data_IF_656803943894
#
_entry.id   IF_656803943894
#
_cell.length_a   1.000
_cell.length_b   1.000
_cell.length_c   1.000
_cell.angle_alpha   90.00
_cell.angle_beta   90.00
_cell.angle_gamma   90.00
#
_symmetry.space_group_name_H-M   'P 1'
#
loop_
_entity.id
_entity.type
_entity.pdbx_description
1 polymer ?
#
# COMPACT_ATOMS: atom_id res chain seq x y z
N UNK A 1 10.48 18.53 22.35
CA UNK A 1 9.04 18.74 22.02
C UNK A 1 8.24 17.90 22.67
N UNK A 2 7.23 18.45 23.82
CA UNK A 2 6.38 16.77 24.46
C UNK A 2 5.12 17.12 23.72
N UNK A 3 4.89 15.78 23.00
CA UNK A 3 3.76 15.48 22.34
C UNK A 3 2.38 15.46 23.02
N UNK A 4 1.25 16.37 22.87
CA UNK A 4 0.07 16.41 23.66
C UNK A 4 -0.66 15.19 23.98
N UNK A 5 -1.30 15.16 24.99
CA UNK A 5 -2.59 13.88 24.62
C UNK A 5 -3.09 14.66 23.61
N UNK A 6 -3.72 15.21 23.12
CA UNK A 6 -4.78 15.33 22.11
C UNK A 6 -3.72 15.43 20.98
N UNK A 7 -2.53 15.24 20.29
CA UNK A 7 -1.35 15.03 19.20
C UNK A 7 -2.44 13.82 18.98
N UNK A 8 -1.74 12.63 20.15
CA UNK A 8 -1.78 11.23 20.28
C UNK A 8 -3.22 10.95 19.77
N UNK A 9 -3.84 11.47 20.42
CA UNK A 9 -5.30 11.12 20.37
C UNK A 9 -5.97 11.46 18.71
N UNK A 10 -5.52 12.60 18.24
CA UNK A 10 -5.40 12.88 16.47
C UNK A 10 -4.85 11.52 15.91
N UNK A 11 -3.79 11.73 16.00
CA UNK A 11 -2.91 10.23 15.17
C UNK A 11 -3.51 8.84 15.23
N UNK A 12 -3.67 8.67 16.14
CA UNK A 12 -4.70 7.37 16.97
C UNK A 12 -6.12 7.42 15.80
N UNK A 13 -6.53 8.57 16.05
CA UNK A 13 -7.98 8.26 15.04
C UNK A 13 -7.54 8.11 13.61
N UNK A 14 -6.61 8.88 12.87
CA UNK A 14 -6.08 8.12 11.31
C UNK A 14 -5.28 7.33 11.66
N UNK A 15 -4.79 6.66 12.18
CA UNK A 15 -4.39 5.51 12.39
C UNK A 15 -5.26 4.14 12.57
N UNK A 16 -6.56 4.48 13.21
CA UNK A 16 -7.41 3.56 13.01
C UNK A 16 -8.48 3.95 12.13
N UNK A 17 -8.26 4.86 11.53
CA UNK A 17 -9.23 5.25 9.95
C UNK A 17 -8.25 4.23 8.66
N UNK A 18 -6.88 4.45 9.05
CA UNK A 18 -5.58 3.87 7.95
C UNK A 18 -5.28 3.06 8.76
N UNK A 19 -5.56 1.52 9.35
CA UNK A 19 -4.73 0.56 10.07
C UNK A 19 -3.23 0.23 9.55
N UNK A 20 -3.63 0.02 8.22
CA UNK A 20 -1.97 -0.21 6.97
C UNK A 20 -0.99 1.14 7.50
N UNK A 21 -1.43 2.14 7.44
CA UNK A 21 -0.43 3.44 7.19
C UNK A 21 -0.04 3.64 8.33
N UNK A 22 -0.97 3.69 9.73
CA UNK A 22 -0.41 3.75 11.21
C UNK A 22 0.64 2.92 11.42
N UNK A 23 0.27 1.64 11.00
CA UNK A 23 0.81 0.48 11.37
C UNK A 23 2.77 0.39 10.68
N UNK A 24 3.18 0.83 9.50
CA UNK A 24 3.79 1.55 8.74
C UNK A 24 4.51 2.34 8.97
N UNK A 25 4.22 3.50 9.35
CA UNK A 25 4.54 4.45 10.18
C UNK A 25 5.20 4.28 11.48
N UNK A 26 4.96 3.40 11.56
CA UNK A 26 5.61 2.96 13.27
C UNK A 26 5.06 3.40 14.63
N UNK A 27 3.78 3.87 14.32
CA UNK A 27 3.04 4.31 15.70
C UNK A 27 2.32 3.25 16.46
N UNK A 28 2.99 3.17 17.60
CA UNK A 28 3.04 2.24 18.65
C UNK A 28 1.45 1.94 19.07
N UNK A 29 0.81 2.68 19.31
CA UNK A 29 -0.57 2.19 19.34
C UNK A 29 -1.35 2.10 18.39
N UNK A 30 -0.99 1.65 17.35
CA UNK A 30 -2.11 1.16 16.13
C UNK A 30 -0.83 -0.37 16.22
N UNK A 31 -1.55 -1.13 16.75
CA UNK A 31 -1.03 -2.72 16.48
C UNK A 31 -1.93 -3.61 15.93
N UNK A 32 -3.00 -3.01 15.45
CA UNK A 32 -3.94 -3.90 14.88
C UNK A 32 -3.98 -3.83 13.49
N UNK A 33 -3.26 -4.40 12.53
CA UNK A 33 -3.28 -4.62 10.98
C UNK A 33 -3.84 -5.87 10.36
N UNK A 34 -4.75 -6.35 11.80
CA UNK A 34 -5.27 -8.01 11.31
C UNK A 34 -6.97 -6.85 11.01
N UNK A 35 -7.19 -6.07 11.24
CA UNK A 35 -8.42 -5.22 11.12
C UNK A 35 -8.51 -4.27 9.96
N UNK A 36 -8.77 -3.91 9.18
CA UNK A 36 -9.23 -2.85 8.25
C UNK A 36 -10.46 -2.10 8.39
N UNK A 37 -10.44 -0.95 8.48
CA UNK A 37 -11.80 0.42 8.87
C UNK A 37 -12.62 -0.34 7.74
N UNK A 38 -13.78 -0.63 7.88
CA UNK A 38 -14.73 -0.86 7.14
C UNK A 38 -15.70 0.58 7.13
N UNK A 39 -16.03 1.26 6.12
CA UNK A 39 -16.78 2.75 6.68
C UNK A 39 -18.19 1.80 6.49
N UNK A 40 -18.87 1.32 7.24
CA UNK A 40 -20.83 1.05 7.64
C UNK A 40 -20.85 2.45 8.02
N UNK A 41 -22.37 2.73 7.63
CA UNK A 41 -22.87 3.61 8.26
C UNK A 41 -22.84 4.21 9.66
N UNK A 42 -22.77 3.39 10.27
CA UNK A 42 -22.32 3.54 11.72
C UNK A 42 -21.19 3.74 12.22
N UNK A 43 -20.12 2.94 11.71
CA UNK A 43 -18.67 3.23 11.72
C UNK A 43 -18.45 4.63 11.28
N UNK A 44 -18.88 4.69 10.70
CA UNK A 44 -18.60 6.62 9.85
C UNK A 44 -19.02 7.45 10.77
N UNK A 45 -20.57 6.98 11.11
CA UNK A 45 -21.04 8.04 12.30
C UNK A 45 -20.36 8.17 13.26
N UNK A 46 -19.38 6.87 14.25
CA UNK A 46 -18.75 7.32 15.18
C UNK A 46 -17.90 7.96 14.78
N UNK A 47 -16.88 7.79 13.75
CA UNK A 47 -15.56 8.02 13.34
C UNK A 47 -15.74 10.13 13.02
N UNK A 48 -16.88 10.36 12.50
CA UNK A 48 -17.05 11.91 12.55
C UNK A 48 -17.83 11.87 14.45
N UNK A 49 -18.08 11.67 14.81
CA UNK A 49 -18.45 11.92 16.02
C UNK A 49 -17.39 12.11 16.83
N UNK A 50 -15.98 11.93 16.81
CA UNK A 50 -14.96 11.53 17.58
C UNK A 50 -14.42 12.55 16.64
N UNK A 51 -13.94 12.62 15.71
CA UNK A 51 -13.36 14.14 14.44
C UNK A 51 -13.89 15.10 15.28
N UNK A 52 -15.47 15.40 15.48
CA UNK A 52 -16.14 16.48 16.08
C UNK A 52 -15.35 17.14 17.68
N UNK A 53 -15.65 16.18 18.19
CA UNK A 53 -14.88 16.01 19.85
C UNK A 53 -13.49 15.91 19.90
N UNK A 54 -12.83 15.68 18.97
CA UNK A 54 -11.28 15.98 19.11
C UNK A 54 -11.23 17.73 18.20
N UNK A 55 -11.75 18.45 17.24
CA UNK A 55 -11.74 19.38 16.96
C UNK A 55 -12.25 20.60 18.07
N UNK A 56 -13.32 20.14 19.03
CA UNK A 56 -13.43 20.90 19.97
C UNK A 56 -12.22 21.44 21.28
N UNK A 57 -11.47 20.72 20.87
CA UNK A 57 -10.13 20.30 22.06
C UNK A 57 -8.75 21.16 21.44
N UNK A 58 -9.37 21.49 20.11
CA UNK A 58 -7.91 21.74 19.37
C UNK A 58 -7.35 23.08 20.03
N UNK A 59 -7.66 23.75 21.13
CA UNK A 59 -7.33 24.81 21.56
C UNK A 59 -6.49 24.33 22.93
N UNK A 60 -6.01 22.87 23.36
CA UNK A 60 -5.19 23.00 23.86
C UNK A 60 -3.64 22.43 23.68
N UNK A 61 -3.58 22.49 21.91
CA UNK A 61 -2.51 22.75 21.67
C UNK A 61 -2.21 24.14 21.50
N UNK A 62 -1.34 24.11 22.25
CA UNK A 62 -0.70 25.70 22.49
C UNK A 62 0.16 26.26 21.29
N UNK A 63 0.63 25.24 20.94
CA UNK A 63 1.83 25.93 19.21
C UNK A 63 0.68 26.10 18.13
N UNK A 64 0.75 27.44 17.59
CA UNK A 64 -0.17 27.63 16.36
C UNK A 64 -0.24 27.30 15.13
N UNK A 65 0.77 26.53 14.24
CA UNK A 65 1.04 25.84 13.00
C UNK A 65 0.97 24.44 13.50
N UNK A 66 1.15 23.84 14.87
CA UNK A 66 0.61 22.26 15.00
C UNK A 66 -1.04 21.94 15.54
N UNK A 67 -1.44 23.82 15.66
CA UNK A 67 -2.75 23.44 15.99
C UNK A 67 -3.82 23.73 14.22
N UNK A 68 -3.02 24.44 13.35
CA UNK A 68 -3.54 24.83 12.31
C UNK A 68 -3.24 22.92 11.78
N UNK A 69 -2.16 22.43 11.64
CA UNK A 69 -1.79 20.89 10.98
C UNK A 69 -2.74 20.16 11.56
N UNK A 70 -3.16 20.06 12.66
CA UNK A 70 -3.97 19.26 13.60
C UNK A 70 -5.36 19.31 12.98
N UNK A 71 -5.53 20.50 13.06
CA UNK A 71 -7.10 20.28 12.24
C UNK A 71 -7.25 20.28 10.57
N UNK A 72 -6.20 20.51 10.00
CA UNK A 72 -6.42 20.05 8.31
C UNK A 72 -6.27 18.60 8.27
N UNK A 73 -5.75 17.98 9.04
CA UNK A 73 -5.59 16.46 9.01
C UNK A 73 -7.28 15.89 10.09
N UNK A 74 -7.95 16.55 11.07
CA UNK A 74 -8.93 16.40 11.01
C UNK A 74 -9.98 16.37 9.91
N UNK A 75 -10.04 17.67 9.31
CA UNK A 75 -10.59 18.13 7.97
C UNK A 75 -10.72 16.92 6.35
N UNK A 76 -9.42 16.54 7.00
CA UNK A 76 -8.82 15.66 5.58
C UNK A 76 -9.88 14.37 5.90
N UNK A 77 -9.66 13.56 7.06
CA UNK A 77 -10.33 12.62 7.73
C UNK A 77 -12.16 12.37 7.20
N UNK A 78 -12.04 13.52 7.71
CA UNK A 78 -14.07 14.15 7.32
C UNK A 78 -14.07 13.70 6.37
N UNK A 79 -13.48 14.16 5.37
CA UNK A 79 -13.16 14.90 4.04
C UNK A 79 -13.39 13.16 3.06
N UNK A 80 -12.51 12.07 3.59
CA UNK A 80 -12.34 10.63 3.44
C UNK A 80 -13.45 9.77 3.70
N UNK A 81 -14.07 10.16 4.35
CA UNK A 81 -15.14 9.62 5.38
C UNK A 81 -16.37 10.16 4.45
N UNK A 82 -16.51 11.37 4.07
CA UNK A 82 -17.83 11.57 3.08
C UNK A 82 -17.70 11.55 2.00
N UNK A 83 -16.38 11.49 0.90
CA UNK A 83 -16.43 11.49 -0.41
C UNK A 83 -15.39 10.07 -0.59
N UNK A 84 -15.63 8.81 -0.23
CA UNK A 84 -15.05 7.60 -0.31
C UNK A 84 -15.10 7.39 -1.76
N UNK A 85 -13.69 7.75 -2.46
CA UNK A 85 -13.24 7.69 -3.73
C UNK A 85 -13.80 6.05 -4.06
N UNK A 86 -14.31 5.56 -5.52
CA UNK A 86 -14.60 4.30 -6.18
C UNK A 86 -13.45 3.70 -6.10
N UNK A 87 -13.19 2.97 -5.50
CA UNK A 87 -12.00 1.59 -5.45
C UNK A 87 -11.29 1.73 -4.52
N UNK A 88 -11.37 2.94 -3.41
CA UNK A 88 -10.18 2.99 -2.56
C UNK A 88 -10.41 2.39 -1.58
N UNK A 89 -11.03 1.29 -1.57
CA UNK A 89 -11.27 0.46 -0.11
C UNK A 89 -10.79 -0.51 -0.81
N UNK A 90 -10.36 -1.26 -2.01
CA UNK A 90 -9.55 -2.21 -2.90
C UNK A 90 -8.42 -1.59 -2.52
N UNK A 91 -7.86 -0.22 -3.02
CA UNK A 91 -7.04 -0.03 -2.63
C UNK A 91 -5.97 -0.18 -1.45
N UNK A 92 -7.27 0.01 -0.72
CA UNK A 92 -5.97 -0.16 0.96
C UNK A 92 -5.81 -1.47 1.26
N UNK A 93 -6.72 -2.64 0.43
CA UNK A 93 -6.41 -3.66 0.95
C UNK A 93 -4.68 -4.25 0.15
N UNK A 94 -5.01 -3.80 -0.98
CA UNK A 94 -3.14 -3.82 -2.23
C UNK A 94 -2.20 -3.38 -1.36
N UNK A 95 -2.49 -1.80 -0.51
CA UNK A 95 -0.89 -1.39 0.05
C UNK A 95 -0.83 -1.97 1.52
N UNK A 96 -2.12 -2.77 2.27
CA UNK A 96 -1.71 -3.80 3.43
C UNK A 96 -0.94 -5.17 3.06
N UNK A 97 -1.47 -5.57 1.36
CA UNK A 97 -0.73 -6.69 1.10
C UNK A 97 0.73 -6.14 0.98
N UNK A 98 0.77 -5.32 0.15
CA UNK A 98 2.54 -4.55 -0.24
C UNK A 98 3.26 -4.44 0.72
N UNK A 99 2.97 -3.94 1.81
CA UNK A 99 3.39 -3.61 3.10
C UNK A 99 3.78 -4.51 3.90
N UNK A 100 2.69 -5.42 4.02
CA UNK A 100 2.92 -6.94 4.70
C UNK A 100 4.02 -7.76 3.90
N UNK A 101 4.42 -7.89 2.91
CA UNK A 101 5.31 -8.19 2.18
C UNK A 101 6.78 -6.79 2.33
N UNK A 102 6.84 -6.60 1.91
CA UNK A 102 7.98 -5.58 1.92
C UNK A 102 8.48 -5.58 3.99
N UNK A 103 7.72 -5.51 4.63
CA UNK A 103 8.10 -5.95 6.13
C UNK A 103 8.38 -7.10 6.73
N UNK A 104 8.16 -8.60 5.54
CA UNK A 104 8.87 -9.64 5.50
C UNK A 104 9.88 -9.85 5.22
N UNK A 105 10.40 -8.76 3.63
CA UNK A 105 11.48 -9.42 3.01
C UNK A 105 12.65 -8.50 2.98
N UNK A 106 12.41 -7.05 3.98
CA UNK A 106 13.25 -6.58 4.32
C UNK A 106 13.57 -6.08 5.15
N UNK A 107 12.79 -6.07 6.40
CA UNK A 107 12.60 -5.85 7.97
C UNK A 107 13.01 -6.80 8.81
N UNK A 108 12.89 -8.37 8.46
CA UNK A 108 13.24 -9.23 9.00
C UNK A 108 12.14 -9.92 10.44
N UNK A 109 11.29 -8.72 10.30
CA UNK A 109 10.09 -8.66 11.47
C UNK A 109 9.36 -10.19 11.27
N UNK A 110 9.74 -10.61 12.38
CA UNK A 110 8.85 -11.99 12.90
C UNK A 110 7.55 -12.54 12.03
N UNK A 111 7.46 -13.56 11.18
CA UNK A 111 6.41 -14.11 10.66
C UNK A 111 5.20 -13.72 10.77
N UNK A 112 4.18 -12.85 9.96
CA UNK A 112 3.20 -12.17 10.11
C UNK A 112 2.04 -13.03 10.45
N UNK A 113 2.46 -14.09 10.52
CA UNK A 113 1.17 -15.52 10.70
C UNK A 113 -0.22 -15.04 11.87
N UNK A 114 0.87 -14.45 12.70
CA UNK A 114 -0.46 -13.70 14.38
C UNK A 114 -1.36 -13.16 13.54
N UNK A 115 -1.46 -12.34 12.30
CA UNK A 115 -1.96 -11.54 11.99
C UNK A 115 -2.68 -11.02 10.76
N UNK A 116 -1.87 -12.24 9.82
CA UNK A 116 -1.96 -11.94 8.29
C UNK A 116 -3.37 -12.68 8.03
N UNK A 117 -3.96 -13.57 8.63
CA UNK A 117 -4.73 -14.34 8.54
C UNK A 117 -6.23 -13.30 8.76
N UNK A 118 -5.91 -12.49 10.10
CA UNK A 118 -7.23 -11.66 10.08
C UNK A 118 -6.83 -10.46 9.12
N UNK A 119 -6.22 -10.14 8.98
CA UNK A 119 -5.96 -8.92 7.42
C UNK A 119 -6.69 -9.54 5.83
N UNK A 120 -6.43 -11.00 5.85
CA UNK A 120 -6.82 -11.33 4.57
C UNK A 120 -8.52 -11.24 5.34
N UNK A 121 -9.01 -12.15 6.39
CA UNK A 121 -10.22 -12.13 6.46
C UNK A 121 -11.07 -10.30 6.27
N UNK A 122 -10.22 -9.46 6.48
CA UNK A 122 -10.43 -8.36 6.59
C UNK A 122 -10.63 -7.73 5.46
N UNK A 123 -9.55 -8.16 4.67
CA UNK A 123 -9.82 -7.70 3.14
C UNK A 123 -10.61 -7.87 2.45
N UNK A 124 -11.35 -9.11 2.43
CA UNK A 124 -12.36 -10.25 1.55
C UNK A 124 -13.76 -9.34 2.18
N UNK A 125 -13.63 -8.96 3.33
CA UNK A 125 -14.81 -7.98 4.34
C UNK A 125 -15.20 -7.41 3.29
N UNK A 126 -13.93 -5.89 3.66
CA UNK A 126 -13.77 -4.66 2.81
C UNK A 126 -13.77 -4.22 1.66
N UNK A 127 -13.69 -5.42 0.49
CA UNK A 127 -13.82 -5.72 -0.79
C UNK A 127 -15.50 -5.41 -1.15
N UNK A 128 -15.85 -6.90 -0.15
CA UNK A 128 -17.44 -7.06 -0.45
C UNK A 128 -18.13 -5.86 -0.30
N UNK A 129 -17.69 -4.99 0.53
CA UNK A 129 -18.26 -3.94 1.34
C UNK A 129 -18.49 -2.68 -0.21
N UNK A 130 -17.40 -2.80 -0.99
CA UNK A 130 -16.91 -1.96 -1.43
C UNK A 130 -18.35 -1.91 -3.18
N UNK A 131 -17.92 -3.42 -3.54
CA UNK A 131 -18.18 -3.83 -4.14
C UNK A 131 -19.96 -3.70 -4.15
N UNK A 132 -20.69 -3.96 -2.63
CA UNK A 132 -21.80 -3.94 -2.69
C UNK A 132 -22.38 -2.26 -2.72
N UNK A 133 -21.28 -1.61 -2.26
CA UNK A 133 -21.52 -0.08 -2.60
C UNK A 133 -21.66 0.59 -3.85
N UNK A 134 -20.42 0.20 -4.89
CA UNK A 134 -20.79 0.42 -6.13
C UNK A 134 -21.87 0.03 -7.08
N UNK A 135 -22.67 -0.82 -6.66
CA UNK A 135 -23.84 -0.89 -7.23
C UNK A 135 -25.00 -0.26 -7.10
N UNK A 136 -25.13 0.54 -6.24
CA UNK A 136 -25.69 1.73 -5.92
C UNK A 136 -25.79 3.33 -6.19
N UNK A 137 -24.33 3.12 -6.89
CA UNK A 137 -24.20 4.59 -7.34
C UNK A 137 -23.50 4.65 -8.87
N UNK A 138 -24.01 5.77 -9.52
CA UNK A 138 -23.26 5.83 -10.55
C UNK A 138 -21.91 6.09 -11.29
N UNK A 139 -21.39 4.74 -12.07
CA UNK A 139 -19.79 5.02 -12.46
C UNK A 139 -19.92 5.52 -13.83
N UNK A 140 -18.72 6.45 -13.58
CA UNK A 140 -18.53 6.92 -15.30
C UNK A 140 -17.54 6.13 -15.74
N UNK A 141 -16.68 5.81 -16.66
CA UNK A 141 -15.52 5.61 -17.51
C UNK A 141 -14.01 5.51 -16.33
N UNK A 142 -13.73 7.04 -16.29
CA UNK A 142 -12.80 6.94 -15.52
C UNK A 142 -12.71 6.35 -14.22
N UNK A 143 -13.77 6.36 -13.71
CA UNK A 143 -14.09 5.38 -11.96
C UNK A 143 -13.77 4.28 -12.08
N UNK A 144 -14.38 3.15 -13.22
CA UNK A 144 -14.24 2.05 -13.84
C UNK A 144 -12.89 1.85 -13.93
N UNK A 145 -12.02 2.64 -14.78
CA UNK A 145 -10.63 2.21 -15.35
C UNK A 145 -9.96 2.36 -14.27
N UNK A 146 -10.48 3.56 -13.10
CA UNK A 146 -9.53 3.62 -11.61
C UNK A 146 -9.86 2.58 -10.77
N UNK A 147 -10.75 1.73 -10.85
CA UNK A 147 -11.58 0.75 -10.25
C UNK A 147 -10.85 -0.56 -10.72
N UNK A 148 -10.74 -1.00 -11.72
CA UNK A 148 -10.41 -2.06 -12.33
C UNK A 148 -8.57 -2.44 -12.23
N UNK A 149 -7.56 -0.76 -11.93
CA UNK A 149 -6.49 -0.67 -12.28
C UNK A 149 -6.12 -1.55 -10.47
N UNK A 150 -7.08 -0.39 -9.60
CA UNK A 150 -6.59 -0.88 -8.26
C UNK A 150 -6.88 -2.17 -7.83
N UNK A 151 -7.95 -2.84 -8.73
CA UNK A 151 -8.48 -4.31 -8.81
C UNK A 151 -7.11 -5.31 -9.14
N UNK A 152 -6.56 -4.83 -9.92
CA UNK A 152 -5.25 -5.27 -10.98
C UNK A 152 -4.17 -5.42 -9.65
N UNK A 153 -4.06 -4.00 -9.14
CA UNK A 153 -2.94 -3.93 -8.57
C UNK A 153 -2.69 -4.95 -7.08
N UNK A 154 -4.07 -4.60 -6.17
CA UNK A 154 -4.36 -5.67 -4.82
C UNK A 154 -4.47 -7.16 -5.61
N UNK A 155 -4.66 -7.34 -7.00
CA UNK A 155 -4.60 -8.95 -6.87
C UNK A 155 -3.30 -9.35 -7.42
N UNK A 156 -2.25 -8.20 -7.28
CA UNK A 156 -0.88 -9.02 -7.82
C UNK A 156 0.11 -8.73 -6.39
N UNK A 157 -0.60 -7.70 -6.01
CA UNK A 157 -0.04 -7.89 -4.04
C UNK A 157 -0.35 -8.99 -3.04
N UNK A 158 -1.78 -9.49 -3.54
CA UNK A 158 -2.29 -10.66 -2.89
C UNK A 158 -1.81 -12.07 -3.61
N UNK A 159 -1.34 -12.53 -4.50
CA UNK A 159 -0.67 -13.00 -5.37
C UNK A 159 0.93 -13.26 -4.52
N UNK A 160 1.39 -12.24 -4.13
CA UNK A 160 3.02 -12.60 -3.86
C UNK A 160 2.65 -12.67 -2.27
N UNK A 161 1.56 -13.07 -1.38
CA UNK A 161 1.79 -13.44 -0.17
C UNK A 161 1.99 -15.34 0.09
N UNK A 162 1.22 -15.98 -1.06
CA UNK A 162 0.76 -16.98 -1.54
C UNK A 162 1.89 -18.04 -0.80
N UNK A 163 2.50 -18.12 -0.11
CA UNK A 163 3.24 -19.26 0.42
C UNK A 163 3.01 -19.24 2.44
N UNK A 164 1.51 -20.07 2.10
CA UNK A 164 1.37 -20.78 3.78
C UNK A 164 -0.28 -20.37 3.67
N UNK A 165 -0.76 -19.35 2.68
CA UNK A 165 -2.11 -18.79 2.92
C UNK A 165 -3.01 -19.02 1.63
N UNK A 166 -2.62 -19.86 0.85
CA UNK A 166 -3.58 -20.05 -0.25
C UNK A 166 -4.92 -19.98 -0.26
N UNK A 167 -5.67 -20.79 0.73
CA UNK A 167 -7.03 -20.73 0.58
C UNK A 167 -7.73 -19.49 1.29
N UNK A 168 -6.90 -18.45 1.75
CA UNK A 168 -7.52 -17.36 2.63
C UNK A 168 -7.38 -16.16 1.43
N UNK A 169 -6.42 -16.10 0.80
CA UNK A 169 -5.96 -15.87 -0.60
C UNK A 169 -6.82 -15.83 -1.54
N UNK A 170 -7.38 -17.14 -1.98
CA UNK A 170 -8.36 -17.40 -3.02
C UNK A 170 -9.84 -17.07 -2.83
N UNK A 171 -9.84 -16.73 -1.37
CA UNK A 171 -10.88 -16.21 -1.03
C UNK A 171 -11.08 -14.95 -1.55
N UNK A 172 -9.76 -14.29 -0.93
CA UNK A 172 -9.73 -12.64 -1.90
C UNK A 172 -10.00 -12.28 -2.92
N UNK A 173 -9.36 -13.21 -3.89
CA UNK A 173 -9.27 -13.22 -4.90
C UNK A 173 -10.57 -13.39 -5.72
N UNK A 174 -10.99 -14.43 -5.46
CA UNK A 174 -12.61 -14.70 -5.62
C UNK A 174 -13.65 -13.32 -5.51
N UNK A 175 -13.61 -12.75 -4.56
CA UNK A 175 -14.32 -11.66 -4.18
C UNK A 175 -13.38 -9.88 -5.08
N UNK A 176 -12.41 -10.26 -5.65
CA UNK A 176 -11.91 -8.83 -6.48
C UNK A 176 -12.24 -9.68 -7.58
N UNK A 177 -12.42 -10.99 -8.03
CA UNK A 177 -12.96 -11.24 -9.41
C UNK A 177 -14.63 -10.67 -9.82
N UNK A 178 -15.02 -11.04 -8.49
CA UNK A 178 -16.60 -10.45 -8.24
C UNK A 178 -16.62 -9.10 -8.29
N UNK A 179 -15.47 -8.24 -7.67
CA UNK A 179 -15.45 -6.98 -7.69
C UNK A 179 -15.23 -6.40 -9.77
N UNK A 180 -13.96 -6.76 -9.53
CA UNK A 180 -13.92 -6.45 -11.28
C UNK A 180 -15.30 -7.04 -12.24
N UNK A 181 -16.10 -7.90 -11.78
CA UNK A 181 -17.62 -7.87 -12.94
C UNK A 181 -18.33 -7.27 -12.38
N UNK A 182 -18.68 -6.81 -11.10
CA UNK A 182 -19.70 -5.39 -10.83
C UNK A 182 -18.75 -4.30 -11.46
N UNK A 183 -18.09 -3.94 -11.63
CA UNK A 183 -17.33 -2.66 -12.61
C UNK A 183 -17.67 -2.45 -14.11
N UNK A 184 -17.38 -4.07 -14.46
CA UNK A 184 -16.97 -4.06 -15.88
C UNK A 184 -18.62 -4.50 -16.56
N UNK A 185 -19.31 -5.34 -15.84
CA UNK A 185 -20.55 -5.83 -16.24
C UNK A 185 -21.81 -4.86 -16.04
N UNK A 186 -21.65 -3.35 -15.75
CA UNK A 186 -21.90 -2.61 -15.75
C UNK A 186 -21.78 -1.14 -16.78
N UNK A 187 -21.17 -1.87 -17.46
CA UNK A 187 -20.53 -1.58 -18.98
C UNK A 187 -21.07 -2.07 -20.04
N UNK A 188 -22.02 -1.40 -20.92
CA UNK A 188 -22.06 -1.81 -22.71
C UNK A 188 -20.61 -0.69 -22.83
N UNK A 189 -19.85 -0.92 -23.55
CA UNK A 189 -18.56 -0.26 -23.60
C UNK A 189 -18.80 -0.32 -25.37
N UNK A 190 -17.76 0.70 -25.71
CA UNK A 190 -17.57 0.23 -27.26
C UNK A 190 -16.71 -1.03 -27.44
N UNK A 191 -16.74 -2.39 -27.45
CA UNK A 191 -16.34 -3.36 -28.25
C UNK A 191 -15.54 -2.84 -29.23
N UNK A 192 -14.62 -3.44 -29.68
CA UNK A 192 -14.16 -3.62 -30.54
C UNK A 192 -14.80 -3.82 -31.97
N UNK A 193 -15.77 -4.32 -31.79
CA UNK A 193 -16.70 -4.88 -33.04
C UNK A 193 -17.86 -3.37 -32.99
N UNK A 194 -17.86 -2.81 -32.02
CA UNK A 194 -18.47 -1.24 -31.77
C UNK A 194 -17.51 -0.32 -33.20
N UNK A 195 -16.16 -0.13 -32.88
CA UNK A 195 -14.97 0.78 -33.72
C UNK A 195 -15.82 0.83 -35.06
N UNK A 196 -16.49 -0.23 -35.78
CA UNK A 196 -16.69 0.47 -37.17
C UNK A 196 -17.79 1.14 -36.96
N UNK A 197 -18.89 1.03 -36.23
CA UNK A 197 -20.27 1.75 -36.33
C UNK A 197 -19.87 3.05 -35.79
N UNK A 198 -19.03 3.50 -35.16
CA UNK A 198 -18.56 4.85 -33.81
C UNK A 198 -17.97 5.64 -35.35
N UNK A 199 -17.12 5.25 -36.03
CA UNK A 199 -16.26 5.31 -37.39
C UNK A 199 -16.97 5.86 -38.32
N UNK A 200 -18.24 4.58 -38.59
CA UNK A 200 -18.95 5.45 -39.43
C UNK A 200 -19.99 6.21 -38.93
N UNK A 201 -20.62 6.65 -38.14
CA UNK A 201 -21.67 7.66 -37.29
C UNK A 201 -20.81 8.58 -37.65
N UNK A 202 -19.09 9.21 -37.22
CA UNK A 202 -18.23 10.61 -37.22
C UNK A 202 -18.41 10.28 -38.51
N UNK A 203 -18.00 9.61 -39.74
CA UNK A 203 -17.62 9.68 -40.76
C UNK A 203 -19.10 10.25 -41.42
N UNK A 204 -20.45 10.17 -41.07
CA UNK A 204 -21.63 10.38 -41.24
C UNK A 204 -22.10 11.79 -40.75
N UNK A 205 -21.74 12.25 -39.71
CA UNK A 205 -21.85 13.25 -39.38
C UNK A 205 -21.06 14.66 -38.64
N UNK A 206 -19.10 14.08 -38.62
CA UNK A 206 -18.57 14.73 -38.87
C UNK A 206 -18.21 15.17 -40.59
N UNK A 207 -18.30 16.72 -40.70
CA UNK A 207 -17.72 16.98 -42.01
C UNK A 207 -15.91 16.39 -41.85
N UNK A 208 -15.71 16.24 -43.32
CA UNK A 208 -14.06 15.47 -43.09
C UNK A 208 -13.65 16.48 -42.49
N UNK A 209 -12.39 16.00 -41.73
CA UNK A 209 -11.62 17.19 -40.98
C UNK A 209 -10.92 17.92 -41.45
N UNK A 210 -11.16 19.12 -41.26
CA UNK A 210 -10.72 20.06 -42.18
C UNK A 210 -9.58 20.36 -41.32
N UNK A 211 -8.36 20.46 -42.11
CA UNK A 211 -7.02 20.95 -41.57
C UNK A 211 -7.02 22.32 -40.90
N UNK A 212 -7.05 21.76 -39.41
CA UNK A 212 -7.36 23.15 -38.52
C UNK A 212 -5.37 23.55 -37.71
N UNK A 213 -5.57 24.92 -38.43
CA UNK A 213 -3.86 24.89 -37.91
C UNK A 213 -3.71 24.29 -36.23
N UNK A 214 -2.77 24.01 -35.82
CA UNK A 214 -2.05 23.69 -34.73
C UNK A 214 -2.87 21.96 -34.41
N UNK A 215 -3.68 21.23 -34.64
CA UNK A 215 -3.82 20.09 -34.53
C UNK A 215 -2.75 18.66 -34.66
N UNK A 216 -2.02 19.26 -36.13
CA UNK A 216 -1.33 18.30 -36.10
C UNK A 216 0.25 18.47 -34.73
N UNK A 217 0.48 20.03 -34.72
CA UNK A 217 1.35 20.09 -33.28
C UNK A 217 1.16 19.84 -32.09
N UNK A 218 -0.63 20.18 -31.88
CA UNK A 218 -0.65 19.15 -30.63
C UNK A 218 -0.70 17.76 -30.50
N UNK A 219 -0.73 16.94 -31.59
CA UNK A 219 -0.44 15.90 -31.18
C UNK A 219 0.91 15.71 -31.30
N UNK A 220 1.54 15.93 -32.47
CA UNK A 220 2.89 16.16 -31.90
C UNK A 220 3.86 16.55 -30.86
N UNK A 221 3.34 17.42 -29.77
CA UNK A 221 3.57 17.66 -28.65
C UNK A 221 3.08 16.70 -27.41
N UNK A 222 1.94 16.32 -27.56
CA UNK A 222 1.28 15.32 -26.98
C UNK A 222 1.58 13.88 -26.76
N UNK A 223 2.33 13.37 -28.27
CA UNK A 223 2.58 11.85 -28.47
C UNK A 223 3.81 11.87 -28.75
N UNK A 224 4.71 12.68 -29.76
CA UNK A 224 6.20 12.79 -30.11
C UNK A 224 6.80 13.29 -28.72
N UNK A 225 7.38 12.78 -27.91
CA UNK A 225 8.48 12.93 -26.97
C UNK A 225 9.62 13.91 -27.35
N UNK A 226 9.44 14.59 -27.81
CA UNK A 226 10.43 15.34 -29.17
C UNK A 226 12.12 15.33 -28.16
N UNK A 227 12.28 15.03 -26.70
CA UNK A 227 14.00 15.21 -26.61
C UNK A 227 14.33 13.48 -26.88
N UNK A 228 15.53 13.10 -27.85
CA UNK A 228 15.95 12.13 -27.42
C UNK A 228 16.35 11.26 -26.07
N UNK A 229 16.40 9.60 -25.93
CA UNK A 229 16.62 9.36 -24.66
C UNK A 229 18.05 9.93 -23.93
N UNK A 230 18.95 10.68 -25.09
CA UNK A 230 20.10 11.74 -24.35
C UNK A 230 19.72 12.88 -23.52
N UNK A 231 18.92 13.52 -24.20
CA UNK A 231 18.32 14.76 -23.84
C UNK A 231 17.60 14.65 -22.23
N UNK A 232 16.49 13.65 -22.35
CA UNK A 232 16.13 12.86 -21.27
C UNK A 232 17.03 12.49 -20.02
N UNK A 233 17.69 11.85 -20.73
CA UNK A 233 19.28 11.50 -19.89
C UNK A 233 19.91 12.77 -19.47
N UNK A 234 20.57 13.63 -20.28
CA UNK A 234 20.86 15.24 -20.20
C UNK A 234 19.97 15.67 -19.14
N UNK A 235 18.41 15.97 -18.71
CA UNK A 235 17.58 16.74 -18.43
C UNK A 235 17.15 16.84 -17.01
N UNK A 236 17.15 14.84 -16.63
CA UNK A 236 17.46 14.08 -15.74
C UNK A 236 18.30 14.46 -14.59
N UNK A 237 19.63 14.34 -15.20
CA UNK A 237 20.86 14.61 -14.68
C UNK A 237 20.58 16.30 -14.32
N UNK A 238 20.85 16.93 -14.70
CA UNK A 238 20.37 18.99 -14.44
C UNK A 238 19.45 18.69 -13.76
N UNK A 239 18.07 18.01 -13.50
CA UNK A 239 17.70 18.41 -12.50
C UNK A 239 17.73 17.54 -10.85
N UNK A 240 18.51 16.24 -10.91
CA UNK A 240 19.20 15.81 -10.20
C UNK A 240 20.38 16.37 -9.42
N UNK A 241 20.85 17.05 -10.39
CA UNK A 241 22.32 18.21 -10.01
C UNK A 241 21.68 19.20 -8.99
N UNK A 242 20.48 19.72 -10.12
CA UNK A 242 19.86 20.98 -8.73
C UNK A 242 19.55 20.49 -7.48
N UNK A 243 18.82 19.79 -7.43
CA UNK A 243 18.33 18.81 -6.41
C UNK A 243 19.01 19.06 -5.42
N UNK A 244 20.24 18.00 -5.79
CA UNK A 244 21.00 17.65 -4.95
C UNK A 244 22.01 18.72 -4.19
N UNK A 245 22.00 19.69 -4.87
CA UNK A 245 22.69 21.05 -4.55
C UNK A 245 21.13 21.53 -3.59
N UNK A 246 20.07 21.26 -3.46
CA UNK A 246 18.99 21.64 -2.16
C UNK A 246 19.44 20.94 -1.36
N UNK A 247 19.32 19.83 -1.42
CA UNK A 247 19.60 18.75 -0.83
C UNK A 247 20.65 18.32 0.11
N UNK A 248 21.62 18.78 -0.46
CA UNK A 248 22.65 19.41 0.07
C UNK A 248 23.14 20.60 1.22
N UNK A 249 22.37 21.73 1.07
CA UNK A 249 22.28 22.68 1.96
C UNK A 249 21.22 22.20 3.01
N UNK A 250 19.94 21.73 2.53
CA UNK A 250 19.34 21.42 3.72
C UNK A 250 19.68 20.31 4.78
N UNK A 251 20.98 19.37 3.87
CA UNK A 251 21.29 18.34 5.09
C UNK A 251 21.96 19.02 6.09
N UNK A 252 22.95 20.41 5.43
CA UNK A 252 24.10 20.85 6.10
C UNK A 252 23.39 22.08 7.34
N UNK A 253 22.15 21.87 6.95
CA UNK A 253 21.10 23.00 7.80
C UNK A 253 20.72 22.42 9.08
N UNK A 254 19.96 20.67 8.37
CA UNK A 254 19.76 20.15 9.41
C UNK A 254 20.96 19.53 10.53
N UNK A 255 21.80 19.58 10.16
CA UNK A 255 23.34 19.26 10.62
C UNK A 255 23.59 19.64 11.71
N UNK A 256 23.56 21.02 11.11
CA UNK A 256 24.08 22.31 12.12
C UNK A 256 22.96 22.57 13.04
N UNK A 257 21.56 22.18 12.79
CA UNK A 257 19.92 22.60 13.43
C UNK A 257 20.14 21.25 15.00
N UNK A 258 20.59 20.43 14.19
CA UNK A 258 21.57 18.87 15.47
C UNK A 258 22.84 18.86 15.52
N UNK A 259 23.29 19.54 16.01
CA UNK A 259 24.83 20.08 16.46
C UNK A 259 25.67 19.01 15.79
N UNK A 260 25.18 18.13 14.48
CA UNK A 260 26.43 16.88 14.46
C UNK A 260 27.49 17.28 13.93
N UNK A 261 28.36 16.45 14.33
CA UNK A 261 30.05 16.87 13.89
C UNK A 261 29.81 16.80 12.17
N UNK A 262 30.58 17.84 11.96
CA UNK A 262 31.27 17.77 10.32
C UNK A 262 31.60 16.44 9.95
N UNK A 263 30.84 15.88 8.62
CA UNK A 263 30.93 14.67 8.10
C UNK A 263 30.24 13.47 8.48
N UNK A 264 29.50 14.08 9.48
CA UNK A 264 28.19 12.99 9.87
C UNK A 264 27.75 12.31 8.62
N UNK A 265 27.09 11.66 8.21
CA UNK A 265 26.78 10.49 7.48
C UNK A 265 25.01 10.24 7.79
N UNK A 266 23.98 10.85 7.52
CA UNK A 266 22.52 10.00 7.50
C UNK A 266 22.54 8.86 8.09
N UNK A 267 23.31 7.87 8.23
CA UNK A 267 23.13 6.62 9.14
C UNK A 267 23.98 6.94 10.36
N UNK A 268 24.50 8.26 10.69
CA UNK A 268 24.84 8.21 12.22
C UNK A 268 24.25 9.08 12.71
N UNK A 269 22.94 9.45 12.31
CA UNK A 269 21.79 10.15 12.99
C UNK A 269 20.56 9.67 12.79
N UNK A 270 20.48 8.27 12.22
CA UNK A 270 19.47 7.46 11.98
C UNK A 270 19.68 6.51 13.44
N UNK A 271 18.74 6.04 13.84
CA UNK A 271 18.91 5.52 15.27
C UNK A 271 19.75 3.78 14.54
N UNK A 272 20.93 3.74 14.91
CA UNK A 272 21.60 2.63 14.83
C UNK A 272 21.03 1.01 15.71
N UNK A 273 20.68 0.54 15.27
CA UNK A 273 20.12 -1.48 15.71
C UNK A 273 20.95 -1.17 16.49
N UNK A 274 20.77 -1.47 18.03
CA UNK A 274 21.61 -1.48 19.32
C UNK A 274 22.67 -2.40 19.27
N UNK A 275 23.90 -2.19 19.02
CA UNK A 275 24.85 -2.82 18.93
C UNK A 275 25.13 -3.47 20.42
N UNK A 276 24.25 -3.87 20.94
CA UNK A 276 24.50 -4.91 21.31
C UNK A 276 24.98 -6.60 21.37
N UNK A 277 26.27 -6.64 20.93
CA UNK A 277 27.04 -7.50 20.16
C UNK A 277 26.92 -8.84 20.55
N UNK A 278 26.30 -9.80 20.00
CA UNK A 278 26.87 -11.09 20.04
C UNK A 278 25.80 -11.99 19.21
N UNK A 279 25.85 -11.68 17.95
CA UNK A 279 25.84 -12.80 17.15
C UNK A 279 27.35 -13.73 16.74
N UNK A 280 27.52 -14.76 17.79
CA UNK A 280 28.17 -16.03 17.41
C UNK A 280 27.23 -17.39 16.74
N UNK A 281 28.09 -17.36 15.52
CA UNK A 281 27.86 -18.56 15.22
C UNK A 281 26.98 -19.76 15.62
N UNK A 282 26.21 -20.25 15.79
CA UNK A 282 26.02 -21.45 16.84
C UNK A 282 27.14 -22.40 16.42
N UNK A 283 27.93 -22.57 16.95
CA UNK A 283 29.42 -23.76 16.57
C UNK A 283 28.80 -25.32 16.42
N UNK A 284 29.23 -24.95 15.31
CA UNK A 284 28.75 -26.97 14.59
C UNK A 284 29.62 -27.79 15.84
N UNK A 285 27.80 -28.27 17.06
CA UNK A 285 28.71 -29.69 17.29
C UNK A 285 29.13 -30.49 16.21
N UNK A 286 30.60 -30.82 15.89
CA UNK A 286 31.13 -31.67 15.73
C UNK A 286 30.12 -33.23 16.70
N UNK A 287 30.43 -34.13 15.76
CA UNK A 287 29.03 -35.73 16.17
C UNK A 287 30.21 -35.76 17.22
N UNK A 288 30.01 -35.88 18.62
CA UNK A 288 30.29 -36.97 19.83
C UNK A 288 30.25 -38.35 18.88
N UNK A 289 31.48 -38.93 19.04
CA UNK A 289 32.33 -40.25 18.35
C UNK A 289 30.43 -41.36 19.21
N UNK A 290 30.43 -42.54 18.41
CA UNK A 290 29.42 -43.05 19.23
C UNK A 290 30.57 -44.14 19.65
N UNK A 291 29.86 -44.58 21.07
CA UNK A 291 30.65 -45.24 22.11
C UNK A 291 29.90 -47.00 21.46
N UNK A 292 31.08 -46.97 20.84
CA UNK A 292 31.12 -48.93 20.78
C UNK A 292 30.56 -50.03 21.74
N UNK A 293 29.56 -50.28 21.00
CA UNK A 293 29.30 -51.70 21.89
C UNK A 293 29.14 -52.54 20.52
N UNK A 294 30.41 -53.60 20.56
CA UNK A 294 30.58 -54.70 20.06
C UNK A 294 29.79 -55.92 20.79
N UNK A 295 30.20 -57.16 19.78
CA UNK A 295 29.15 -57.80 18.92
C UNK A 295 28.84 -59.09 19.36
N UNK A 296 27.70 -60.07 19.53
CA UNK A 296 27.09 -61.32 19.33
C UNK A 296 25.73 -61.60 19.28
N UNK A 297 25.19 -62.30 18.71
CA UNK A 297 25.44 -63.48 17.21
C UNK A 297 23.96 -63.53 17.00
N UNK A 298 23.38 -63.87 15.65
CA UNK A 298 22.84 -65.05 15.10
C UNK A 298 21.34 -65.66 15.67
N UNK A 299 20.24 -65.77 14.96
CA UNK A 299 20.11 -66.24 13.60
C UNK A 299 18.96 -66.09 12.93
N UNK A 300 19.02 -66.22 11.60
CA UNK A 300 18.10 -67.44 11.19
C UNK A 300 16.66 -66.85 11.13
N UNK A 301 15.51 -66.30 9.84
CA UNK A 301 15.22 -67.26 8.61
C UNK A 301 14.05 -65.99 8.06
N UNK A 302 14.93 -66.08 6.68
CA UNK A 302 13.73 -65.43 5.74
C UNK A 302 12.87 -66.86 4.74
N UNK A 303 11.92 -67.10 4.18
CA UNK A 303 11.81 -65.88 3.28
C UNK A 303 9.96 -66.30 3.29
N UNK A 304 8.92 -65.27 2.60
CA UNK A 304 8.19 -65.52 1.69
C UNK A 304 6.51 -65.33 1.80
N UNK A 305 5.12 -65.39 1.76
CA UNK A 305 5.28 -64.76 0.39
C UNK A 305 3.41 -64.19 0.12
N UNK A 306 3.36 -63.62 -0.81
CA UNK A 306 1.94 -63.38 -1.47
C UNK A 306 0.85 -64.02 -1.29
N UNK A 307 0.00 -63.83 -0.19
CA UNK A 307 -1.61 -63.90 -0.96
C UNK A 307 -2.59 -62.56 -0.31
#
# INVERSE_FOLDING_TARGET
>A
MTVTQLEKDITDQWAQLCPVAGHTSGWPRNKDIAHLFIPTTDAVHEANAKIGALRKRLSEISDADLRTTADKQLALLATQLAWPQPGAAVQDCGDGAFYIKLLNSEFGRPDPKSWLSGFLDSAAKKIDFETDRLTKIPLDVTHRRQCLTVAAYCEATMRILEKGYSAKIDTVLTKLDHFKQTVDGSFKGLDADDIPTVIHVLREHTAAPTYTDGYPQLLTDLYDFAPSAADLDTTATTWLEQDLAIVKALAAELASLLKLPRGSSVGDVWPKPAASGRWAPPRSRTPRRPARTSPTRTSSRSPMGSD
#
